data_IF_339640437080
#
_entry.id   IF_339640437080
#
_cell.length_a   1.000
_cell.length_b   1.000
_cell.length_c   1.000
_cell.angle_alpha   90.00
_cell.angle_beta   90.00
_cell.angle_gamma   90.00
#
_symmetry.space_group_name_H-M   'P 1'
#
loop_
_entity.id
_entity.type
_entity.pdbx_description
1 polymer ?
#
# COMPACT_ATOMS: atom_id res chain seq x y z
N UNK A 1 15.21 46.09 -59.21
CA UNK A 1 14.76 47.46 -59.73
C UNK A 1 13.67 47.73 -60.51
N UNK A 2 12.82 48.67 -59.89
CA UNK A 2 12.72 49.64 -58.73
C UNK A 2 12.35 48.54 -57.72
N UNK A 3 12.49 49.07 -56.17
CA UNK A 3 12.78 50.06 -55.34
C UNK A 3 11.34 51.12 -54.93
N UNK A 4 10.73 50.86 -53.85
CA UNK A 4 10.73 52.02 -52.90
C UNK A 4 10.08 51.46 -51.79
N UNK A 5 10.93 52.10 -50.81
CA UNK A 5 9.87 52.24 -49.44
C UNK A 5 9.11 53.57 -49.16
N UNK A 6 8.92 54.15 -48.19
CA UNK A 6 9.22 54.00 -46.47
C UNK A 6 7.66 53.80 -45.85
N UNK A 7 7.98 53.93 -44.79
CA UNK A 7 8.51 54.06 -43.17
C UNK A 7 8.45 54.10 -42.03
N UNK A 8 9.70 53.53 -41.13
CA UNK A 8 9.66 53.14 -39.66
C UNK A 8 9.02 54.39 -38.93
N UNK A 9 9.41 54.84 -37.53
CA UNK A 9 10.23 53.80 -36.90
C UNK A 9 9.00 53.89 -35.48
N UNK A 10 9.13 53.37 -34.24
CA UNK A 10 10.40 53.13 -33.57
C UNK A 10 10.87 52.07 -32.04
N UNK A 11 11.62 51.06 -32.44
CA UNK A 11 12.81 51.08 -32.04
C UNK A 11 12.70 51.70 -30.16
N UNK A 12 14.16 51.10 -29.44
CA UNK A 12 14.46 49.79 -28.76
C UNK A 12 13.78 50.11 -27.15
N UNK A 13 14.32 48.96 -26.32
CA UNK A 13 16.05 48.09 -26.41
C UNK A 13 15.91 47.34 -25.12
N UNK A 14 16.66 46.86 -25.11
CA UNK A 14 17.35 45.78 -23.91
C UNK A 14 18.83 46.51 -23.71
N UNK A 15 19.46 46.16 -22.74
CA UNK A 15 20.59 45.12 -22.11
C UNK A 15 21.38 45.17 -21.17
N UNK A 16 21.79 43.45 -21.01
CA UNK A 16 23.36 43.14 -20.58
C UNK A 16 23.81 43.41 -19.00
N UNK A 17 23.88 42.34 -18.02
CA UNK A 17 24.80 42.26 -17.72
C UNK A 17 26.40 43.19 -16.70
N UNK A 18 26.42 42.08 -15.49
CA UNK A 18 27.73 42.47 -15.10
C UNK A 18 27.95 42.02 -13.79
N UNK A 19 29.34 41.48 -13.96
CA UNK A 19 30.00 40.00 -12.49
C UNK A 19 29.99 41.54 -11.48
N UNK A 20 30.45 41.00 -10.21
CA UNK A 20 31.85 40.76 -9.06
C UNK A 20 31.59 40.40 -8.17
N UNK A 21 32.22 38.92 -7.93
CA UNK A 21 33.20 38.80 -6.99
C UNK A 21 33.19 39.45 -5.34
N UNK A 22 33.65 38.30 -4.43
CA UNK A 22 34.49 38.91 -3.41
C UNK A 22 33.52 37.76 -2.40
N UNK A 23 35.30 37.01 -1.48
CA UNK A 23 35.27 36.93 0.00
C UNK A 23 36.33 37.09 1.08
N UNK A 24 36.07 37.67 1.77
CA UNK A 24 36.88 37.10 3.21
C UNK A 24 36.28 36.98 4.74
N UNK A 25 37.17 35.75 5.23
CA UNK A 25 36.90 35.87 6.28
C UNK A 25 37.76 36.30 7.35
N UNK A 26 38.19 36.17 8.49
CA UNK A 26 37.37 36.07 9.79
C UNK A 26 37.51 37.03 10.89
N UNK A 27 36.97 36.57 12.03
CA UNK A 27 37.32 36.89 13.85
C UNK A 27 35.76 36.25 14.32
N UNK A 28 36.75 35.01 15.03
CA UNK A 28 36.93 35.59 15.90
C UNK A 28 37.36 35.40 17.35
N UNK A 29 36.44 35.10 18.38
CA UNK A 29 36.86 35.47 20.03
C UNK A 29 36.56 34.47 20.92
N UNK A 30 37.08 34.33 21.86
CA UNK A 30 37.42 33.34 22.65
C UNK A 30 36.85 33.35 23.46
N UNK A 31 36.33 32.38 24.50
CA UNK A 31 36.41 32.27 25.79
C UNK A 31 35.81 30.59 26.65
N UNK A 32 36.62 30.29 27.52
CA UNK A 32 36.97 29.68 28.12
C UNK A 32 36.79 29.65 29.80
N UNK A 33 36.93 29.17 30.99
CA UNK A 33 37.60 28.86 31.82
C UNK A 33 37.45 27.02 32.27
N UNK A 34 38.50 26.98 32.93
CA UNK A 34 37.97 25.08 33.70
C UNK A 34 38.38 25.61 35.05
N UNK A 35 37.78 24.11 35.49
CA UNK A 35 38.59 24.20 36.87
C UNK A 35 37.43 24.22 37.96
N UNK A 36 37.40 22.96 39.16
CA UNK A 36 37.52 21.76 39.40
C UNK A 36 37.28 20.84 40.46
N UNK A 37 37.27 19.60 40.66
CA UNK A 37 37.34 18.53 41.13
C UNK A 37 37.36 18.92 42.55
N UNK A 38 36.65 18.11 43.23
CA UNK A 38 36.54 18.09 44.98
C UNK A 38 35.64 16.81 45.30
N UNK A 39 36.07 16.07 46.27
CA UNK A 39 36.22 14.35 46.20
C UNK A 39 35.44 13.93 47.90
N UNK A 40 35.00 12.56 47.81
CA UNK A 40 34.29 11.58 48.68
C UNK A 40 33.02 12.22 49.93
N UNK A 41 32.68 11.33 50.70
CA UNK A 41 31.42 10.63 50.89
C UNK A 41 30.79 10.52 51.72
N UNK A 42 29.40 10.31 51.94
CA UNK A 42 29.10 9.72 53.09
C UNK A 42 27.28 8.68 52.52
N UNK A 43 27.12 7.84 53.24
CA UNK A 43 25.87 6.97 53.16
C UNK A 43 25.24 7.12 54.63
N UNK A 44 23.75 6.81 54.77
CA UNK A 44 23.64 5.33 54.93
C UNK A 44 22.20 5.18 54.08
N UNK A 45 22.02 3.59 54.02
CA UNK A 45 20.58 3.09 53.19
C UNK A 45 19.33 3.02 53.54
N UNK A 46 18.25 2.60 53.11
CA UNK A 46 17.25 2.27 53.30
C UNK A 46 16.28 2.14 52.09
N UNK A 47 15.30 1.36 51.34
CA UNK A 47 14.67 -0.06 51.69
C UNK A 47 13.97 -0.31 51.46
N UNK A 48 13.60 -1.78 50.63
CA UNK A 48 12.79 -2.43 49.93
C UNK A 48 11.28 -1.98 49.32
N UNK A 49 11.24 -1.65 48.62
CA UNK A 49 9.64 -2.24 47.85
C UNK A 49 9.55 -2.83 46.50
N UNK A 50 9.04 -3.92 46.57
CA UNK A 50 8.80 -4.92 45.59
C UNK A 50 7.94 -4.14 44.43
N UNK A 51 8.10 -4.61 42.90
CA UNK A 51 7.08 -3.77 42.33
C UNK A 51 7.81 -4.65 41.10
N UNK A 52 7.75 -5.52 40.20
CA UNK A 52 7.92 -6.19 38.86
C UNK A 52 7.51 -5.26 37.87
N UNK A 53 7.95 -4.70 37.57
CA UNK A 53 7.60 -3.58 36.39
C UNK A 53 8.83 -3.84 35.53
N UNK A 54 8.19 -4.17 33.71
CA UNK A 54 9.17 -4.40 32.72
C UNK A 54 10.40 -3.54 32.52
N UNK A 55 11.82 -3.52 32.64
CA UNK A 55 12.89 -2.59 31.86
C UNK A 55 12.63 -1.66 30.96
N UNK A 56 12.50 -0.32 31.02
CA UNK A 56 12.60 0.22 29.88
C UNK A 56 13.46 0.20 28.74
N UNK A 57 13.47 -0.37 27.58
CA UNK A 57 14.27 -0.72 26.69
C UNK A 57 14.06 0.65 26.15
N UNK A 58 15.55 1.58 26.72
CA UNK A 58 16.10 3.04 26.11
C UNK A 58 16.37 2.75 24.91
N UNK A 59 15.75 3.40 24.03
CA UNK A 59 16.56 3.57 22.43
C UNK A 59 17.67 4.10 22.68
N UNK A 60 18.16 3.19 21.79
CA UNK A 60 20.08 3.88 21.40
C UNK A 60 19.75 5.22 20.62
N UNK A 61 20.06 6.30 21.22
CA UNK A 61 20.91 7.13 20.11
C UNK A 61 21.89 6.93 18.87
N UNK A 62 21.61 7.23 17.78
CA UNK A 62 21.96 6.69 16.67
C UNK A 62 21.54 5.77 15.52
N UNK A 63 20.22 5.06 16.16
CA UNK A 63 19.75 3.71 15.30
C UNK A 63 18.53 4.12 14.51
N UNK A 64 18.13 5.75 14.26
CA UNK A 64 17.33 6.16 13.75
C UNK A 64 17.99 6.42 11.94
N UNK A 65 19.22 6.96 12.10
CA UNK A 65 20.11 7.09 11.08
C UNK A 65 20.73 5.98 10.15
N UNK A 66 20.48 4.62 11.03
CA UNK A 66 20.54 3.42 10.20
C UNK A 66 19.75 3.29 9.79
N UNK A 67 18.21 3.07 10.05
CA UNK A 67 17.03 2.99 9.67
C UNK A 67 16.61 4.08 8.38
N UNK A 68 17.01 5.60 8.51
CA UNK A 68 16.98 5.66 7.00
C UNK A 68 18.05 5.22 6.20
N UNK A 69 19.14 5.02 6.33
CA UNK A 69 20.23 4.52 5.22
C UNK A 69 19.46 3.50 4.44
N UNK A 70 19.04 2.38 5.13
CA UNK A 70 18.17 1.27 4.68
C UNK A 70 16.90 1.88 3.75
N UNK A 71 16.00 2.92 4.04
CA UNK A 71 15.13 3.56 3.30
C UNK A 71 15.57 4.14 2.19
N UNK A 72 16.85 5.03 2.12
CA UNK A 72 17.75 5.46 0.66
C UNK A 72 18.07 4.19 0.02
N UNK A 73 18.43 3.18 0.03
CA UNK A 73 18.66 1.47 -0.17
C UNK A 73 17.43 1.17 -0.76
N UNK A 74 16.53 0.84 0.04
CA UNK A 74 15.17 0.30 -0.49
C UNK A 74 14.34 1.03 -1.69
N UNK A 75 14.78 2.60 -1.86
CA UNK A 75 14.25 3.40 -2.91
C UNK A 75 14.74 3.74 -4.27
N UNK A 76 16.05 3.60 -3.91
CA UNK A 76 16.74 4.10 -5.06
C UNK A 76 17.39 3.43 -5.95
N UNK A 77 17.25 2.39 -6.00
CA UNK A 77 17.86 1.44 -7.06
C UNK A 77 16.90 0.43 -7.51
N UNK A 78 16.32 -0.28 -7.02
CA UNK A 78 14.90 -0.83 -7.91
C UNK A 78 13.17 -0.66 -7.71
N UNK A 79 13.25 0.26 -9.22
CA UNK A 79 11.60 -0.31 -9.26
C UNK A 79 10.93 -1.39 -9.58
N UNK A 80 9.59 -1.21 -8.76
CA UNK A 80 8.65 -2.53 -8.69
C UNK A 80 8.64 -2.74 -10.25
N UNK A 81 8.38 -3.77 -10.80
CA UNK A 81 7.63 -4.24 -12.23
C UNK A 81 6.88 -3.74 -12.67
N UNK A 82 5.62 -3.40 -11.76
CA UNK A 82 5.01 -2.15 -12.32
C UNK A 82 5.00 -1.35 -11.15
N UNK A 83 5.30 0.18 -11.04
CA UNK A 83 6.08 0.68 -10.08
C UNK A 83 5.09 1.99 -9.96
N UNK A 84 5.00 2.67 -8.26
CA UNK A 84 5.14 3.73 -7.51
C UNK A 84 3.24 3.84 -7.73
N UNK A 85 3.02 3.87 -6.25
CA UNK A 85 1.33 4.52 -5.61
C UNK A 85 2.37 5.28 -4.49
N UNK A 86 1.36 7.03 -4.39
CA UNK A 86 1.27 7.26 -3.30
C UNK A 86 0.21 7.12 -2.62
N UNK A 87 -0.28 7.38 -1.40
CA UNK A 87 -1.15 7.15 -0.44
C UNK A 87 -1.87 8.58 -1.11
N UNK A 88 -3.59 8.34 -1.33
CA UNK A 88 -4.30 9.00 -2.56
C UNK A 88 -5.00 9.99 -1.14
N UNK A 89 -4.61 11.00 -1.17
CA UNK A 89 -4.92 12.19 0.32
C UNK A 89 -5.83 12.82 -0.24
N UNK A 90 -7.07 12.50 -0.72
CA UNK A 90 -8.26 13.00 -1.01
C UNK A 90 -8.97 14.32 -0.46
N UNK A 91 -8.46 15.48 -0.50
CA UNK A 91 -8.67 16.59 0.48
C UNK A 91 -8.72 17.76 -0.83
N UNK A 92 -9.32 18.36 -1.07
CA UNK A 92 -9.44 19.96 -1.77
C UNK A 92 -9.83 19.86 -2.97
N UNK A 93 -10.97 20.20 -3.61
CA UNK A 93 -12.05 20.95 -4.17
C UNK A 93 -11.11 21.92 -5.04
N UNK A 94 -11.68 21.99 -6.34
CA UNK A 94 -11.35 22.67 -7.59
C UNK A 94 -12.12 23.28 -8.47
N UNK A 95 -13.01 24.23 -8.73
CA UNK A 95 -13.83 24.99 -9.93
C UNK A 95 -13.45 25.23 -10.53
N UNK A 96 -13.59 24.28 -11.81
CA UNK A 96 -13.25 24.73 -13.55
C UNK A 96 -14.41 24.45 -14.19
N UNK A 97 -14.74 25.12 -15.38
CA UNK A 97 -16.17 24.32 -16.36
C UNK A 97 -15.03 23.54 -17.09
N UNK A 98 -15.69 21.77 -17.41
CA UNK A 98 -15.32 21.48 -18.00
C UNK A 98 -16.19 21.59 -19.44
N UNK A 99 -15.89 21.36 -20.77
CA UNK A 99 -16.93 21.21 -21.73
C UNK A 99 -17.56 19.56 -21.68
N UNK A 100 -18.70 20.13 -22.59
CA UNK A 100 -19.95 18.92 -22.39
C UNK A 100 -19.44 17.60 -23.08
N UNK A 101 -19.86 16.54 -22.11
CA UNK A 101 -19.52 15.23 -22.31
C UNK A 101 -20.37 14.09 -22.72
N UNK A 102 -20.79 13.13 -23.38
CA UNK A 102 -22.23 12.79 -23.79
C UNK A 102 -22.92 12.33 -22.38
N UNK A 103 -24.05 12.36 -22.27
CA UNK A 103 -25.01 11.83 -21.22
C UNK A 103 -25.06 10.55 -20.69
N UNK A 104 -24.43 9.68 -19.90
CA UNK A 104 -24.98 8.40 -19.70
C UNK A 104 -26.70 8.15 -19.22
N UNK A 105 -26.97 7.20 -19.42
CA UNK A 105 -28.17 6.54 -20.12
C UNK A 105 -29.31 7.16 -18.32
N UNK A 106 -30.47 6.85 -18.45
CA UNK A 106 -31.19 7.10 -17.74
C UNK A 106 -31.43 6.06 -16.07
N UNK A 107 -31.35 5.89 -14.99
CA UNK A 107 -31.37 5.61 -13.77
C UNK A 107 -32.80 5.04 -13.27
N UNK A 108 -33.21 3.93 -13.75
CA UNK A 108 -33.96 2.97 -14.04
C UNK A 108 -34.46 2.31 -12.24
N UNK A 109 -33.35 1.20 -12.10
CA UNK A 109 -33.05 0.37 -11.27
C UNK A 109 -31.76 0.76 -10.08
N UNK A 110 -30.65 1.34 -10.39
CA UNK A 110 -29.99 1.03 -9.36
C UNK A 110 -29.55 2.20 -8.44
N UNK A 111 -30.47 3.17 -8.63
CA UNK A 111 -30.56 3.83 -7.41
C UNK A 111 -30.66 3.59 -5.95
N UNK A 112 -32.28 2.23 -5.92
CA UNK A 112 -33.21 1.99 -5.00
C UNK A 112 -31.78 1.28 -3.80
N UNK A 113 -30.82 0.57 -4.49
CA UNK A 113 -30.16 -0.23 -3.81
C UNK A 113 -29.10 0.84 -3.00
N UNK A 114 -28.77 2.00 -3.25
CA UNK A 114 -28.25 3.08 -2.68
C UNK A 114 -28.06 3.72 -1.79
N UNK A 115 -29.42 4.28 -1.88
CA UNK A 115 -30.41 5.25 -0.67
C UNK A 115 -30.67 4.14 0.38
N UNK A 116 -30.72 2.93 0.24
CA UNK A 116 -30.74 1.41 0.91
C UNK A 116 -29.19 1.41 1.56
N UNK A 117 -28.02 1.75 1.15
CA UNK A 117 -27.01 1.62 1.33
C UNK A 117 -26.42 2.48 2.21
N UNK A 118 -26.57 3.67 1.68
CA UNK A 118 -26.16 5.17 2.76
C UNK A 118 -27.54 5.10 3.65
N UNK A 119 -28.34 4.44 3.41
CA UNK A 119 -29.50 4.48 5.30
C UNK A 119 -29.17 3.75 5.73
N UNK A 120 -28.24 2.43 5.75
CA UNK A 120 -27.71 1.77 6.45
C UNK A 120 -26.13 2.22 7.10
N UNK A 121 -25.36 2.83 5.94
CA UNK A 121 -24.37 3.64 6.85
C UNK A 121 -24.58 4.45 7.84
N UNK A 122 -25.73 5.32 7.63
CA UNK A 122 -26.02 6.36 8.57
C UNK A 122 -26.32 6.05 10.07
N UNK A 123 -27.30 4.77 9.49
CA UNK A 123 -27.89 3.83 10.68
C UNK A 123 -27.12 3.25 12.12
N UNK A 124 -25.76 2.96 10.59
CA UNK A 124 -24.18 2.45 11.53
C UNK A 124 -23.80 3.47 12.28
N UNK A 125 -23.67 4.52 12.09
CA UNK A 125 -23.00 6.04 12.69
C UNK A 125 -23.96 6.43 13.49
N UNK A 126 -25.08 6.32 13.90
CA UNK A 126 -26.24 6.51 14.66
C UNK A 126 -25.91 4.97 15.69
N UNK A 127 -25.86 4.35 15.44
CA UNK A 127 -25.89 2.80 15.91
C UNK A 127 -24.27 3.22 17.25
N UNK A 128 -23.39 3.26 16.14
CA UNK A 128 -21.89 3.31 16.88
C UNK A 128 -22.30 5.18 18.27
N UNK A 129 -22.91 5.65 17.36
CA UNK A 129 -22.88 7.29 17.97
C UNK A 129 -24.35 7.27 19.23
N UNK A 130 -24.76 6.29 19.29
CA UNK A 130 -25.76 5.72 20.04
C UNK A 130 -25.24 5.32 21.83
N UNK A 131 -24.30 4.10 21.71
CA UNK A 131 -23.43 3.68 22.85
C UNK A 131 -22.15 3.38 22.84
N UNK A 132 -21.34 3.71 23.67
CA UNK A 132 -19.48 3.55 23.70
C UNK A 132 -19.40 1.83 23.34
N UNK A 133 -20.40 1.29 24.54
CA UNK A 133 -20.46 0.41 24.42
C UNK A 133 -20.92 -0.71 22.76
N UNK A 134 -21.97 -0.01 21.99
CA UNK A 134 -21.87 -0.33 20.56
C UNK A 134 -20.65 -0.37 19.71
N UNK A 135 -19.93 0.80 19.83
CA UNK A 135 -19.04 1.48 19.42
C UNK A 135 -17.09 0.16 19.91
N UNK A 136 -17.14 0.29 20.78
CA UNK A 136 -16.23 -0.69 20.95
C UNK A 136 -16.31 -2.33 20.91
N UNK A 137 -17.20 -2.61 21.23
CA UNK A 137 -17.61 -4.22 20.25
C UNK A 137 -17.78 -4.52 18.73
N UNK A 138 -17.61 -3.37 18.26
CA UNK A 138 -17.80 -3.60 16.74
C UNK A 138 -16.33 -2.67 15.74
N UNK A 139 -15.74 -1.59 16.45
CA UNK A 139 -14.89 -0.80 15.92
C UNK A 139 -13.58 -0.86 17.21
N UNK A 140 -12.65 -0.11 16.17
CA UNK A 140 -10.96 0.01 16.91
C UNK A 140 -11.39 1.34 17.17
N UNK A 141 -10.99 2.43 18.13
CA UNK A 141 -10.59 3.67 18.37
C UNK A 141 -10.07 4.91 17.21
N UNK A 142 -9.73 4.39 16.49
CA UNK A 142 -9.82 4.82 15.47
C UNK A 142 -10.85 5.13 14.27
N UNK A 143 -11.85 3.94 14.21
CA UNK A 143 -13.08 3.64 13.40
C UNK A 143 -12.78 2.80 12.37
N UNK A 144 -11.90 2.26 12.71
CA UNK A 144 -11.42 0.90 11.51
C UNK A 144 -12.56 -0.11 12.14
N UNK A 145 -12.73 -1.56 11.88
CA UNK A 145 -13.45 -2.59 12.25
C UNK A 145 -12.23 -3.34 13.30
N UNK A 146 -13.34 -3.78 14.41
CA UNK A 146 -12.62 -4.77 15.71
C UNK A 146 -12.49 -6.32 14.36
N UNK A 147 -13.39 -6.52 13.50
CA UNK A 147 -12.92 -8.18 13.14
C UNK A 147 -14.16 -7.53 11.76
N UNK A 148 -12.70 -8.65 10.18
CA UNK A 148 -13.19 -8.18 9.18
C UNK A 148 -14.92 -9.02 8.61
N UNK A 149 -14.88 -10.28 9.66
CA UNK A 149 -16.20 -10.97 10.17
C UNK A 149 -17.01 -10.26 10.80
N UNK A 150 -17.13 -9.48 11.65
CA UNK A 150 -18.56 -8.12 12.15
C UNK A 150 -19.74 -8.01 10.96
N UNK A 151 -21.07 -8.12 11.62
CA UNK A 151 -22.22 -8.36 10.92
C UNK A 151 -23.12 -7.80 11.10
N UNK A 152 -24.00 -6.79 10.73
CA UNK A 152 -25.46 -6.41 11.60
C UNK A 152 -26.39 -6.13 10.24
N UNK A 153 -27.59 -6.74 10.73
CA UNK A 153 -28.64 -7.08 9.69
C UNK A 153 -28.04 -8.03 8.58
N UNK A 154 -27.06 -8.93 8.44
CA UNK A 154 -26.05 -9.52 7.46
C UNK A 154 -25.50 -8.96 6.84
N UNK A 155 -25.17 -7.69 6.73
CA UNK A 155 -24.53 -6.75 5.91
C UNK A 155 -23.35 -6.58 6.93
N UNK A 156 -21.85 -6.18 6.03
CA UNK A 156 -21.02 -5.79 6.37
C UNK A 156 -21.33 -4.17 7.24
N UNK A 157 -19.91 -3.76 8.42
CA UNK A 157 -20.10 -2.22 8.59
C UNK A 157 -19.48 -1.61 8.20
N UNK A 158 -19.59 0.24 7.65
CA UNK A 158 -18.94 0.62 7.62
C UNK A 158 -17.30 1.11 8.02
N UNK A 159 -16.22 1.45 7.89
CA UNK A 159 -15.51 1.79 8.48
C UNK A 159 -15.89 3.23 8.91
N UNK A 160 -15.33 3.71 9.88
CA UNK A 160 -16.03 5.03 10.73
C UNK A 160 -14.16 5.82 10.95
N UNK A 161 -14.45 7.42 11.12
CA UNK A 161 -13.51 8.06 11.30
C UNK A 161 -13.94 9.01 12.59
N UNK A 162 -12.89 9.73 13.30
CA UNK A 162 -13.53 10.54 14.82
C UNK A 162 -14.04 11.72 13.96
N UNK A 163 -15.28 12.37 14.78
CA UNK A 163 -15.71 13.62 14.05
C UNK A 163 -14.91 14.52 14.48
N UNK A 164 -13.62 15.64 13.45
CA UNK A 164 -12.89 16.36 13.73
C UNK A 164 -13.99 17.26 14.52
N UNK A 165 -15.01 18.09 13.43
CA UNK A 165 -15.83 18.99 14.49
C UNK A 165 -16.18 18.70 15.91
N UNK A 166 -16.42 17.49 16.49
CA UNK A 166 -17.00 16.54 17.39
C UNK A 166 -16.48 15.62 18.25
N UNK A 167 -15.41 15.98 18.98
CA UNK A 167 -14.86 15.24 19.51
C UNK A 167 -15.53 14.09 20.52
N UNK A 168 -14.87 13.15 20.02
CA UNK A 168 -15.90 11.70 20.79
C UNK A 168 -16.85 11.34 19.58
N UNK A 169 -17.45 11.66 19.00
CA UNK A 169 -18.28 11.60 17.75
C UNK A 169 -17.31 10.59 16.77
N UNK A 170 -18.27 9.76 15.75
CA UNK A 170 -17.90 9.52 14.68
C UNK A 170 -18.53 9.53 13.80
N UNK A 171 -18.18 9.85 12.67
CA UNK A 171 -18.51 9.79 11.18
C UNK A 171 -18.21 8.78 10.38
N UNK A 172 -18.91 8.37 8.81
CA UNK A 172 -18.63 7.34 8.26
C UNK A 172 -17.23 7.77 7.70
N UNK A 173 -16.44 7.19 7.13
CA UNK A 173 -14.93 7.01 6.22
C UNK A 173 -15.52 7.36 4.87
N UNK A 174 -16.69 6.75 4.03
CA UNK A 174 -17.48 6.92 3.37
C UNK A 174 -18.72 6.93 3.11
N UNK A 175 -19.63 7.39 2.43
CA UNK A 175 -21.17 7.35 2.62
C UNK A 175 -21.39 5.85 1.72
N UNK A 176 -20.44 5.31 0.59
CA UNK A 176 -20.90 4.09 0.14
C UNK A 176 -21.14 3.30 1.25
N UNK A 177 -21.88 2.35 0.95
CA UNK A 177 -21.66 1.20 1.44
C UNK A 177 -20.53 0.13 1.19
N UNK A 178 -20.05 -0.41 2.21
CA UNK A 178 -19.27 -1.50 2.30
C UNK A 178 -19.51 -2.63 1.10
N UNK A 179 -18.44 -2.76 0.33
CA UNK A 179 -18.90 -3.54 -1.11
C UNK A 179 -19.07 -4.95 -0.53
N UNK A 180 -19.62 -5.37 -1.99
CA UNK A 180 -19.86 -7.15 -1.58
C UNK A 180 -18.31 -7.81 -1.91
N UNK A 181 -18.21 -8.60 -0.99
CA UNK A 181 -16.72 -9.63 -1.15
C UNK A 181 -17.33 -10.32 -2.07
N UNK A 182 -15.67 -10.41 -3.48
CA UNK A 182 -15.81 -11.48 -4.27
C UNK A 182 -16.12 -12.95 -4.10
N UNK A 183 -16.87 -13.42 -4.80
CA UNK A 183 -17.67 -14.73 -5.42
C UNK A 183 -15.93 -15.63 -5.52
N UNK A 184 -15.89 -16.74 -5.00
CA UNK A 184 -14.74 -17.48 -5.52
C UNK A 184 -15.16 -18.75 -6.43
N UNK A 185 -14.83 -19.12 -7.20
CA UNK A 185 -15.20 -20.69 -7.77
C UNK A 185 -15.09 -21.75 -7.02
N UNK A 186 -16.02 -22.81 -7.22
CA UNK A 186 -16.02 -23.41 -6.52
C UNK A 186 -14.95 -24.17 -6.68
N UNK A 187 -14.70 -25.24 -5.96
CA UNK A 187 -13.53 -26.13 -5.55
C UNK A 187 -13.06 -27.58 -6.37
N UNK A 188 -14.69 -27.83 -6.89
CA UNK A 188 -14.73 -29.09 -8.16
C UNK A 188 -14.44 -28.59 -9.39
N UNK A 189 -14.94 -27.16 -9.81
CA UNK A 189 -14.32 -26.24 -10.82
C UNK A 189 -13.34 -26.01 -10.64
N UNK A 190 -12.81 -25.46 -10.08
CA UNK A 190 -11.31 -25.02 -10.20
C UNK A 190 -10.86 -24.62 -8.23
N UNK A 191 -9.96 -25.64 -8.46
CA UNK A 191 -9.17 -26.02 -6.72
C UNK A 191 -8.22 -24.98 -6.62
N UNK A 192 -7.81 -24.78 -5.28
CA UNK A 192 -7.14 -24.00 -4.76
C UNK A 192 -5.89 -24.16 -5.18
N UNK A 193 -5.01 -23.72 -5.77
CA UNK A 193 -3.65 -24.42 -5.90
C UNK A 193 -2.56 -23.79 -4.64
N UNK A 194 -1.96 -24.56 -4.19
CA UNK A 194 -1.14 -24.49 -3.39
C UNK A 194 -0.01 -24.82 -3.53
N UNK A 195 1.24 -24.63 -3.03
CA UNK A 195 2.68 -24.81 -3.13
C UNK A 195 3.58 -24.06 -2.19
N UNK A 196 4.60 -25.08 -2.00
CA UNK A 196 5.52 -24.88 -0.70
C UNK A 196 6.81 -24.12 -1.59
N UNK A 197 7.33 -23.94 -0.72
CA UNK A 197 8.67 -22.93 -1.76
C UNK A 197 8.93 -23.41 -2.47
N UNK A 198 9.70 -24.84 -2.70
CA UNK A 198 10.34 -25.27 -4.06
C UNK A 198 10.05 -25.95 -4.61
N UNK A 199 8.49 -25.89 -4.88
CA UNK A 199 8.13 -26.75 -5.83
C UNK A 199 7.61 -26.30 -7.28
N UNK A 200 8.73 -26.61 -8.31
CA UNK A 200 9.01 -25.99 -9.31
C UNK A 200 9.08 -24.74 -10.06
N UNK A 201 9.93 -23.73 -8.91
CA UNK A 201 10.94 -22.61 -9.00
C UNK A 201 12.32 -23.16 -9.62
N UNK A 202 12.76 -22.18 -10.12
CA UNK A 202 14.51 -22.37 -10.27
C UNK A 202 14.73 -21.41 -9.58
N UNK A 203 16.05 -22.20 -8.89
CA UNK A 203 17.15 -21.70 -7.71
C UNK A 203 17.24 -20.15 -8.49
N UNK A 204 17.26 -19.07 -9.38
CA UNK A 204 17.59 -17.92 -9.24
C UNK A 204 15.89 -17.24 -9.08
N UNK A 205 15.13 -17.74 -9.33
CA UNK A 205 13.63 -17.22 -9.07
C UNK A 205 13.37 -17.54 -7.47
N UNK A 206 13.85 -18.49 -7.00
CA UNK A 206 13.76 -18.62 -5.58
C UNK A 206 15.11 -17.60 -4.66
N UNK A 207 16.17 -17.24 -4.91
CA UNK A 207 16.85 -16.37 -4.43
C UNK A 207 16.22 -14.97 -4.15
N UNK A 208 16.25 -14.67 -6.13
CA UNK A 208 14.57 -13.32 -5.71
C UNK A 208 13.89 -13.11 -4.64
N UNK A 209 12.90 -13.99 -4.82
CA UNK A 209 11.85 -14.02 -3.89
C UNK A 209 12.39 -13.93 -1.71
N UNK A 210 13.32 -14.69 -1.68
CA UNK A 210 13.75 -14.78 -0.46
C UNK A 210 14.40 -13.22 -0.58
N UNK A 211 15.25 -12.70 -1.39
CA UNK A 211 15.69 -10.88 -1.11
C UNK A 211 14.42 -10.37 -1.36
N UNK A 212 13.12 -10.73 -1.58
CA UNK A 212 12.31 -9.49 -1.39
C UNK A 212 10.96 -9.86 -0.13
N UNK A 213 11.70 -11.20 0.38
CA UNK A 213 10.89 -11.28 1.13
C UNK A 213 11.74 -11.06 2.70
N UNK A 214 13.28 -10.87 2.50
CA UNK A 214 13.97 -10.07 3.59
C UNK A 214 13.71 -8.78 3.42
N UNK A 215 13.95 -8.33 2.18
CA UNK A 215 13.52 -6.34 2.02
C UNK A 215 12.30 -6.15 2.36
N UNK A 216 11.23 -6.96 2.32
CA UNK A 216 9.49 -7.02 3.52
C UNK A 216 9.70 -6.88 4.74
N UNK A 217 9.88 -8.37 5.05
CA UNK A 217 10.45 -8.12 6.48
C UNK A 217 11.48 -7.39 7.68
N UNK A 218 12.31 -6.46 6.25
CA UNK A 218 12.66 -5.20 7.26
C UNK A 218 12.53 -4.27 7.26
N UNK A 219 11.96 -3.74 6.23
CA UNK A 219 10.45 -2.68 6.12
C UNK A 219 10.01 -3.00 6.80
N UNK A 220 8.81 -3.59 7.69
CA UNK A 220 8.10 -4.00 8.51
C UNK A 220 8.52 -3.91 9.83
N UNK A 221 9.63 -3.73 10.02
CA UNK A 221 10.70 -3.68 11.19
C UNK A 221 10.53 -2.26 11.76
N UNK A 222 11.31 -1.68 10.59
CA UNK A 222 11.30 -0.11 10.53
C UNK A 222 10.13 0.61 10.59
N UNK A 223 9.01 0.36 10.25
CA UNK A 223 7.86 0.39 10.46
C UNK A 223 7.27 0.49 11.77
N UNK A 224 7.35 -0.45 12.82
CA UNK A 224 7.50 -0.69 14.11
C UNK A 224 8.10 -0.32 14.72
N UNK A 225 9.74 0.57 14.65
CA UNK A 225 9.95 1.11 15.39
C UNK A 225 9.65 3.12 15.26
N UNK A 226 9.46 3.25 13.96
CA UNK A 226 8.68 4.70 14.05
C UNK A 226 7.37 4.66 14.24
N UNK A 227 6.64 3.62 14.22
CA UNK A 227 5.20 3.88 14.75
C UNK A 227 5.48 3.47 16.85
N UNK A 228 6.30 3.21 16.93
CA UNK A 228 6.40 2.89 18.44
C UNK A 228 7.09 4.40 18.62
N UNK A 229 7.68 4.84 18.22
CA UNK A 229 8.63 6.34 18.78
C UNK A 229 7.32 7.12 18.71
N UNK A 230 6.41 7.40 17.53
CA UNK A 230 5.36 8.12 17.00
C UNK A 230 4.19 7.83 18.50
N UNK A 231 3.98 6.63 18.79
CA UNK A 231 3.21 6.30 19.67
C UNK A 231 3.91 6.96 21.27
N UNK A 232 5.07 6.78 21.55
CA UNK A 232 5.42 7.21 22.46
C UNK A 232 5.44 8.67 22.47
N UNK A 233 6.13 9.44 21.76
CA UNK A 233 5.62 11.02 21.60
C UNK A 233 4.32 11.20 21.78
N UNK A 234 2.98 10.60 21.09
CA UNK A 234 1.72 10.93 21.59
C UNK A 234 1.56 10.53 23.10
N UNK A 235 2.04 9.57 24.14
CA UNK A 235 1.86 9.65 25.34
C UNK A 235 2.74 10.13 26.23
N UNK A 236 4.36 10.48 25.94
CA UNK A 236 4.65 11.58 26.94
C UNK A 236 4.51 13.21 26.41
N UNK A 237 4.21 13.30 25.16
CA UNK A 237 4.53 15.17 24.89
C UNK A 237 2.89 15.15 24.36
N UNK A 238 1.92 14.36 23.86
CA UNK A 238 1.16 14.47 23.60
C UNK A 238 0.05 14.61 21.85
N UNK A 239 -0.70 14.38 21.14
CA UNK A 239 -0.69 14.39 19.97
C UNK A 239 -0.85 15.95 19.45
N UNK A 240 -0.69 16.77 20.08
CA UNK A 240 0.08 18.22 19.24
C UNK A 240 1.27 19.43 20.00
N UNK A 241 2.17 18.25 20.20
CA UNK A 241 3.45 18.88 20.11
C UNK A 241 4.17 18.31 19.32
N UNK A 242 5.09 19.30 19.44
CA UNK A 242 6.19 19.59 18.04
C UNK A 242 6.89 17.63 17.74
N UNK A 243 7.29 17.15 19.25
CA UNK A 243 7.95 15.97 19.66
C UNK A 243 7.07 14.76 17.92
N UNK A 244 5.48 14.94 18.73
CA UNK A 244 5.06 14.26 17.85
C UNK A 244 4.68 14.24 16.13
N UNK A 245 5.03 15.69 16.29
CA UNK A 245 4.76 16.34 14.66
C UNK A 245 6.24 15.76 13.84
N UNK A 246 7.36 15.61 14.28
CA UNK A 246 8.19 15.18 13.94
C UNK A 246 8.64 13.49 13.72
N UNK A 247 8.24 12.82 15.14
CA UNK A 247 8.22 11.47 14.70
C UNK A 247 6.88 10.77 13.63
N UNK A 248 6.02 11.33 13.36
CA UNK A 248 5.17 11.33 12.33
C UNK A 248 5.86 10.83 10.70
N UNK A 249 6.76 11.88 10.38
CA UNK A 249 7.52 11.67 9.50
C UNK A 249 8.09 10.62 8.86
N UNK A 250 8.60 10.25 9.78
CA UNK A 250 9.74 9.21 9.49
C UNK A 250 8.92 7.95 9.55
N UNK A 251 7.59 7.13 10.28
CA UNK A 251 6.06 6.36 10.23
C UNK A 251 5.66 6.69 8.97
N UNK A 252 5.30 8.23 8.31
CA UNK A 252 4.91 8.04 7.14
C UNK A 252 5.79 7.23 5.90
N UNK A 253 7.06 7.81 5.88
CA UNK A 253 8.09 7.02 4.94
C UNK A 253 7.83 5.52 5.15
N UNK A 254 8.32 4.88 6.77
CA UNK A 254 8.38 3.60 6.30
C UNK A 254 6.98 2.70 6.41
N UNK A 255 5.80 3.15 6.32
CA UNK A 255 4.37 2.54 6.13
C UNK A 255 3.90 2.83 4.69
N UNK A 256 4.26 4.01 4.24
CA UNK A 256 4.48 3.73 2.64
C UNK A 256 4.92 3.04 1.87
N UNK A 257 6.56 3.03 2.61
CA UNK A 257 7.72 1.98 2.27
C UNK A 257 7.45 0.58 2.90
N UNK A 258 6.12 -0.10 3.29
CA UNK A 258 5.57 -1.37 3.74
C UNK A 258 4.74 -1.33 3.10
N UNK A 259 3.91 -0.71 1.85
CA UNK A 259 2.85 -0.64 1.21
C UNK A 259 3.47 -1.45 -0.25
N UNK A 260 4.45 -0.52 -0.65
CA UNK A 260 5.17 -0.71 -2.10
C UNK A 260 6.37 -2.06 -1.67
N UNK A 261 6.74 -2.57 -0.50
CA UNK A 261 7.36 -3.98 -0.30
C UNK A 261 6.15 -4.68 -0.33
N UNK A 262 5.46 -4.45 0.15
CA UNK A 262 4.13 -6.14 0.22
C UNK A 262 3.53 -6.00 -1.01
N UNK A 263 3.51 -4.88 -1.78
CA UNK A 263 3.16 -4.80 -3.45
C UNK A 263 3.76 -5.81 -4.19
N UNK A 264 5.21 -5.33 -4.55
CA UNK A 264 6.36 -6.13 -4.80
C UNK A 264 6.25 -7.15 -4.48
N UNK A 265 6.31 -7.86 -3.14
CA UNK A 265 6.52 -9.33 -3.13
C UNK A 265 5.23 -10.11 -2.90
N UNK A 266 4.10 -9.46 -3.68
CA UNK A 266 3.04 -9.85 -4.31
C UNK A 266 3.28 -10.46 -5.49
N UNK A 267 3.39 -9.29 -6.06
CA UNK A 267 4.35 -9.79 -7.90
C UNK A 267 4.90 -10.80 -8.17
N UNK A 268 5.78 -10.33 -7.64
CA UNK A 268 7.34 -11.53 -8.10
C UNK A 268 6.92 -12.89 -7.94
N UNK A 269 6.22 -12.94 -6.47
CA UNK A 269 5.54 -14.49 -6.05
C UNK A 269 4.80 -15.08 -7.22
N UNK A 270 3.61 -14.18 -7.92
CA UNK A 270 2.56 -13.96 -8.68
C UNK A 270 3.97 -14.44 -10.14
N UNK A 271 4.65 -13.79 -10.46
CA UNK A 271 5.26 -14.03 -11.54
C UNK A 271 6.31 -15.31 -11.66
N UNK A 272 7.54 -15.23 -10.41
CA UNK A 272 8.59 -15.90 -10.31
C UNK A 272 8.39 -17.33 -10.20
N UNK A 273 7.14 -17.95 -9.08
CA UNK A 273 6.14 -18.61 -9.10
C UNK A 273 4.81 -19.53 -9.25
N UNK A 274 3.64 -18.70 -9.09
CA UNK A 274 2.86 -18.99 -9.25
C UNK A 274 2.45 -19.33 -10.77
N UNK A 275 2.75 -18.14 -11.30
CA UNK A 275 2.19 -18.20 -12.80
C UNK A 275 3.52 -19.21 -13.89
N UNK A 276 4.43 -19.18 -13.48
CA UNK A 276 5.84 -19.95 -13.88
C UNK A 276 5.74 -21.30 -13.84
N UNK A 277 4.74 -21.65 -12.48
CA UNK A 277 4.58 -22.99 -12.37
C UNK A 277 3.39 -24.07 -12.85
N UNK A 278 2.31 -22.79 -12.90
CA UNK A 278 1.39 -23.69 -12.86
C UNK A 278 0.33 -23.11 -14.53
N UNK A 279 1.25 -21.98 -14.91
CA UNK A 279 0.52 -21.49 -16.30
C UNK A 279 1.73 -21.29 -17.09
N UNK A 280 2.66 -22.39 -17.53
CA UNK A 280 3.98 -22.22 -18.04
C UNK A 280 3.72 -22.11 -19.85
N UNK A 281 2.81 -22.74 -20.15
CA UNK A 281 1.83 -21.97 -21.81
C UNK A 281 1.69 -20.00 -21.64
N UNK A 282 1.47 -19.87 -20.28
CA UNK A 282 0.87 -17.78 -20.80
C UNK A 282 1.78 -16.94 -20.83
N UNK A 283 2.44 -16.46 -21.13
CA UNK A 283 2.99 -14.79 -21.00
C UNK A 283 2.24 -13.93 -20.37
N UNK A 284 3.00 -13.45 -19.92
CA UNK A 284 3.02 -11.48 -18.86
C UNK A 284 2.72 -10.82 -20.37
N UNK A 285 1.51 -10.21 -20.18
CA UNK A 285 1.57 -9.03 -21.29
C UNK A 285 1.69 -7.28 -20.23
N UNK A 286 3.01 -6.85 -21.56
CA UNK A 286 3.41 -5.64 -20.55
C UNK A 286 2.42 -4.45 -21.04
N UNK A 287 1.36 -4.38 -19.99
CA UNK A 287 1.02 -2.83 -20.48
C UNK A 287 1.51 -1.74 -19.83
N UNK A 288 0.76 -0.60 -20.29
CA UNK A 288 1.18 0.75 -20.01
C UNK A 288 0.58 1.04 -18.24
N UNK A 289 1.10 1.57 -17.58
CA UNK A 289 0.13 2.09 -16.28
C UNK A 289 -0.83 2.73 -16.93
N UNK A 290 -2.16 2.68 -15.91
CA UNK A 290 -3.19 4.22 -16.45
C UNK A 290 -2.87 5.27 -15.36
N UNK A 291 -2.88 6.04 -15.75
CA UNK A 291 -2.45 7.48 -15.53
C UNK A 291 -3.14 7.87 -13.84
N UNK A 292 -3.77 7.00 -13.39
CA UNK A 292 -4.68 6.53 -11.66
C UNK A 292 -4.28 5.91 -11.79
N UNK A 293 -2.77 5.83 -10.77
CA UNK A 293 -2.18 4.61 -10.62
C UNK A 293 -2.88 3.40 -9.43
N UNK A 294 -3.98 3.51 -9.15
CA UNK A 294 -5.10 2.59 -8.40
C UNK A 294 -5.53 1.71 -9.02
N UNK A 295 -5.63 2.15 -10.46
CA UNK A 295 -7.05 1.51 -11.10
C UNK A 295 -6.39 1.13 -12.27
N UNK A 296 -6.07 -0.57 -11.82
CA UNK A 296 -5.11 -1.24 -13.39
C UNK A 296 -5.13 -2.96 -12.28
N UNK A 297 -5.34 -3.72 -13.23
CA UNK A 297 -4.79 -5.18 -12.52
C UNK A 297 -3.41 -5.07 -12.24
N UNK A 298 -2.82 -5.93 -11.15
CA UNK A 298 -1.75 -6.03 -10.85
C UNK A 298 -0.76 -7.10 -12.10
N UNK A 299 -1.34 -8.11 -12.69
CA UNK A 299 -1.03 -8.67 -13.56
C UNK A 299 -2.02 -9.15 -14.79
N UNK A 300 -1.76 -9.18 -16.00
CA UNK A 300 -2.56 -10.21 -16.91
C UNK A 300 -1.47 -10.80 -18.16
N UNK A 301 -2.11 -11.74 -18.20
CA UNK A 301 -1.45 -13.16 -19.43
C UNK A 301 -2.27 -13.60 -20.14
N UNK A 302 -1.36 -13.70 -21.48
CA UNK A 302 -2.39 -14.34 -22.23
C UNK A 302 -1.14 -15.72 -23.08
N UNK A 303 -2.50 -16.73 -23.43
CA UNK A 303 -1.52 -17.75 -23.76
C UNK A 303 -1.05 -18.00 -25.08
N UNK A 304 -0.23 -18.14 -25.23
CA UNK A 304 0.82 -17.96 -26.13
C UNK A 304 0.24 -18.65 -27.84
N UNK A 305 -0.21 -20.07 -27.16
CA UNK A 305 -0.67 -20.92 -28.85
C UNK A 305 -2.65 -20.57 -28.82
N UNK A 306 -2.95 -19.43 -27.47
CA UNK A 306 -4.27 -19.42 -27.97
C UNK A 306 -4.79 -17.62 -27.83
N UNK A 307 -4.55 -16.85 -29.01
CA UNK A 307 -4.92 -15.57 -28.86
C UNK A 307 -6.12 -15.47 -28.42
N UNK A 308 -6.42 -14.68 -27.25
CA UNK A 308 -7.84 -13.79 -26.38
C UNK A 308 -8.35 -15.37 -25.67
N UNK A 309 -7.06 -16.33 -24.77
CA UNK A 309 -7.66 -16.38 -23.43
C UNK A 309 -6.69 -15.93 -22.50
N UNK A 310 -6.95 -15.54 -21.51
CA UNK A 310 -6.39 -14.43 -20.55
C UNK A 310 -6.46 -15.21 -19.05
N UNK A 311 -5.67 -14.71 -18.30
CA UNK A 311 -5.56 -15.02 -16.60
C UNK A 311 -5.10 -13.73 -16.61
N UNK A 312 -6.37 -13.01 -15.45
CA UNK A 312 -5.91 -11.63 -14.80
C UNK A 312 -5.87 -12.13 -13.36
N UNK A 313 -4.61 -11.67 -12.80
CA UNK A 313 -3.98 -11.89 -11.84
C UNK A 313 -3.96 -10.69 -10.43
N UNK A 314 -4.90 -10.99 -9.35
CA UNK A 314 -4.69 -9.90 -8.19
C UNK A 314 -3.70 -10.69 -7.51
N UNK A 315 -2.52 -10.12 -7.06
CA UNK A 315 -1.22 -10.22 -6.43
C UNK A 315 -1.11 -10.03 -5.13
N UNK A 316 -1.03 -10.77 -4.28
CA UNK A 316 -0.81 -10.26 -2.87
C UNK A 316 0.06 -10.66 -1.45
N UNK A 317 0.78 -10.08 -0.91
CA UNK A 317 1.66 -10.50 0.41
C UNK A 317 0.64 -10.97 1.38
N UNK A 318 1.70 -11.87 2.04
CA UNK A 318 1.07 -13.23 3.04
C UNK A 318 -0.19 -12.58 3.85
N UNK A 319 -0.41 -11.58 4.27
CA UNK A 319 -1.19 -10.64 5.86
C UNK A 319 -2.01 -9.81 4.34
N UNK A 320 -1.97 -9.32 2.97
CA UNK A 320 -2.50 -8.35 2.50
C UNK A 320 -3.91 -9.47 2.09
N UNK A 321 -5.14 -8.23 1.95
CA UNK A 321 -6.52 -9.50 0.86
C UNK A 321 -6.46 -8.42 0.09
N UNK A 322 -7.42 -8.71 -1.19
CA UNK A 322 -8.01 -7.75 -1.92
C UNK A 322 -8.71 -6.71 -1.65
N UNK A 323 -7.87 -5.68 -1.80
CA UNK A 323 -8.36 -4.53 -2.09
C UNK A 323 -10.23 -4.04 -2.21
N UNK A 324 -10.43 -2.61 -2.13
CA UNK A 324 -11.48 -2.41 -2.50
C UNK A 324 -11.56 -0.55 -3.18
N UNK A 325 -12.24 -0.91 -4.41
CA UNK A 325 -12.31 0.47 -5.38
C UNK A 325 -13.45 0.68 -5.21
N UNK A 326 -13.71 1.93 -6.29
CA UNK A 326 -15.19 2.48 -6.61
C UNK A 326 -15.43 1.77 -8.20
N UNK A 327 -16.56 1.45 -8.62
CA UNK A 327 -16.55 0.91 -9.75
C UNK A 327 -17.21 1.61 -10.42
N UNK A 328 -17.42 1.20 -11.75
CA UNK A 328 -18.16 2.60 -13.31
C UNK A 328 -19.39 2.61 -12.46
N UNK A 329 -20.21 2.01 -11.78
CA UNK A 329 -21.37 2.66 -11.17
C UNK A 329 -21.53 3.46 -9.89
N UNK A 330 -20.18 4.02 -9.72
CA UNK A 330 -20.32 4.79 -8.49
C UNK A 330 -20.37 3.74 -7.10
N UNK A 331 -20.34 2.62 -7.38
CA UNK A 331 -20.39 1.59 -6.12
C UNK A 331 -19.20 1.20 -5.76
N UNK A 332 -18.98 1.20 -4.27
CA UNK A 332 -17.51 0.16 -4.00
C UNK A 332 -17.90 -1.09 -4.17
N UNK A 333 -16.33 -1.90 -5.17
CA UNK A 333 -16.11 -2.96 -5.53
C UNK A 333 -15.52 -3.49 -4.72
N UNK A 334 -15.21 -5.07 -4.75
CA UNK A 334 -13.64 -5.10 -4.21
C UNK A 334 -13.47 -5.72 -5.29
N UNK A 335 -11.89 -5.67 -5.52
CA UNK A 335 -10.90 -6.95 -6.59
C UNK A 335 -11.55 -8.02 -6.42
N UNK A 336 -11.29 -8.65 -8.01
CA UNK A 336 -12.07 -9.78 -8.23
C UNK A 336 -13.34 -9.83 -8.66
N UNK A 337 -14.02 -9.07 -8.40
CA UNK A 337 -15.23 -9.24 -8.34
C UNK A 337 -15.30 -8.48 -10.10
N UNK A 338 -16.47 -9.24 -10.94
CA UNK A 338 -17.04 -8.60 -11.99
C UNK A 338 -17.12 -7.44 -12.65
N UNK A 339 -17.79 -6.36 -11.62
CA UNK A 339 -17.69 -5.18 -11.70
C UNK A 339 -16.36 -4.26 -11.66
N UNK A 340 -15.73 -4.80 -10.62
CA UNK A 340 -13.92 -4.44 -10.78
C UNK A 340 -13.59 -4.66 -12.32
N UNK A 341 -13.98 -5.84 -12.57
CA UNK A 341 -13.09 -6.24 -13.99
C UNK A 341 -13.77 -5.37 -14.66
N UNK A 342 -14.84 -5.17 -15.08
CA UNK A 342 -15.68 -4.04 -16.28
C UNK A 342 -14.68 -2.73 -16.15
N UNK A 343 -15.07 -2.48 -14.71
CA UNK A 343 -14.28 -0.87 -14.61
C UNK A 343 -12.82 -0.40 -14.77
N UNK A 344 -11.70 -1.78 -14.30
CA UNK A 344 -10.54 -1.91 -14.95
C UNK A 344 -10.40 -1.49 -16.56
N UNK A 345 -11.82 -2.41 -17.15
CA UNK A 345 -11.25 -2.41 -18.90
C UNK A 345 -12.20 -1.24 -19.32
N UNK A 346 -13.00 -0.25 -18.32
CA UNK A 346 -13.08 0.93 -19.04
C UNK A 346 -12.10 1.84 -18.97
N UNK A 347 -11.79 1.80 -17.96
CA UNK A 347 -10.76 2.96 -17.40
C UNK A 347 -9.41 2.67 -18.65
N UNK A 348 -8.87 1.64 -19.18
CA UNK A 348 -8.13 1.29 -20.03
C UNK A 348 -8.59 1.42 -21.50
N UNK A 349 -10.35 1.57 -22.15
CA UNK A 349 -10.61 2.16 -22.97
C UNK A 349 -10.17 3.41 -23.42
N UNK A 350 -10.47 4.58 -22.39
CA UNK A 350 -10.21 5.99 -22.67
C UNK A 350 -8.56 6.31 -22.02
N UNK A 351 -7.88 5.08 -21.63
CA UNK A 351 -6.34 5.12 -21.70
C UNK A 351 -5.62 5.22 -23.38
N UNK A 352 -3.95 4.70 -23.10
CA UNK A 352 -3.17 4.64 -24.02
C UNK A 352 -3.84 3.63 -25.66
N UNK A 353 -2.99 3.91 -26.65
CA UNK A 353 -3.83 3.08 -27.86
C UNK A 353 -3.72 1.09 -27.18
N UNK A 354 -2.34 0.94 -26.41
CA UNK A 354 -1.89 -0.16 -25.64
C UNK A 354 -2.85 -0.75 -24.84
N UNK A 355 -3.10 0.07 -23.72
CA UNK A 355 -4.44 0.09 -23.07
C UNK A 355 -5.86 -0.49 -23.89
N UNK A 356 -5.87 0.41 -24.53
CA UNK A 356 -7.41 -0.06 -25.31
C UNK A 356 -7.15 -1.20 -26.20
N UNK A 357 -6.54 -1.48 -26.86
CA UNK A 357 -6.07 -2.57 -27.84
C UNK A 357 -6.39 -3.85 -26.28
N UNK A 358 -5.96 -4.15 -25.53
CA UNK A 358 -6.11 -5.18 -24.60
C UNK A 358 -7.62 -4.70 -23.79
N UNK A 359 -7.98 -3.79 -23.91
CA UNK A 359 -9.28 -3.82 -23.30
C UNK A 359 -10.02 -4.31 -23.97
N UNK A 360 -10.28 -4.04 -25.56
CA UNK A 360 -11.07 -4.81 -26.34
C UNK A 360 -11.01 -6.37 -26.11
N UNK A 361 -9.75 -6.77 -25.98
CA UNK A 361 -9.51 -8.01 -26.38
C UNK A 361 -9.85 -8.65 -25.16
N UNK A 362 -9.96 -7.66 -23.79
CA UNK A 362 -10.22 -8.73 -22.23
C UNK A 362 -11.84 -8.61 -22.53
N UNK A 363 -12.44 -7.47 -22.77
CA UNK A 363 -13.98 -8.00 -23.37
C UNK A 363 -14.18 -8.84 -23.63
N UNK A 364 -13.48 -8.76 -24.91
CA UNK A 364 -14.30 -10.28 -25.71
C UNK A 364 -13.70 -11.86 -25.38
N UNK A 365 -12.79 -12.04 -25.03
CA UNK A 365 -12.31 -13.18 -24.29
C UNK A 365 -13.40 -13.31 -23.22
N UNK A 366 -13.80 -12.22 -22.23
CA UNK A 366 -14.80 -12.38 -20.75
C UNK A 366 -16.12 -13.09 -21.45
N UNK A 367 -16.80 -12.24 -22.72
CA UNK A 367 -17.95 -12.56 -23.65
C UNK A 367 -17.86 -14.01 -23.74
N UNK A 368 -16.63 -14.90 -24.41
CA UNK A 368 -16.28 -15.98 -24.74
C UNK A 368 -15.90 -16.74 -23.60
N UNK A 369 -16.13 -16.52 -22.52
CA UNK A 369 -15.80 -17.13 -21.31
C UNK A 369 -14.28 -17.46 -21.09
N UNK A 370 -13.28 -16.67 -21.83
CA UNK A 370 -11.62 -16.98 -22.12
C UNK A 370 -10.97 -16.66 -20.83
N UNK A 371 -12.06 -15.59 -20.10
CA UNK A 371 -10.89 -14.82 -18.92
C UNK A 371 -11.15 -16.24 -17.87
N UNK A 372 -10.06 -15.71 -16.62
CA UNK A 372 -10.19 -16.11 -15.85
C UNK A 372 -9.35 -15.12 -14.90
N UNK A 373 -10.20 -15.31 -13.51
CA UNK A 373 -9.37 -14.13 -12.67
C UNK A 373 -8.45 -14.98 -11.19
N UNK A 374 -7.54 -14.79 -11.52
CA UNK A 374 -6.56 -15.22 -10.38
C UNK A 374 -6.58 -14.28 -9.18
N UNK A 375 -6.94 -14.49 -7.51
CA UNK A 375 -5.84 -14.21 -6.91
C UNK A 375 -4.35 -15.20 -6.34
N UNK A 376 -3.66 -14.73 -6.28
CA UNK A 376 -2.22 -15.07 -6.32
C UNK A 376 -2.07 -14.35 -4.33
N UNK A 377 -2.06 -15.43 -3.67
CA UNK A 377 -1.33 -14.73 -2.20
C UNK A 377 0.10 -15.62 -1.76
N UNK A 378 1.22 -14.54 -1.92
CA UNK A 378 2.21 -15.54 -1.12
C UNK A 378 2.41 -15.82 0.15
N UNK A 379 3.54 -16.43 0.56
CA UNK A 379 3.45 -16.96 2.00
C UNK A 379 5.55 -16.75 2.30
N UNK A 380 5.18 -16.04 3.96
CA UNK A 380 6.38 -16.36 3.87
C UNK A 380 6.87 -17.48 5.53
N UNK A 381 7.95 -18.17 5.48
CA UNK A 381 8.02 -19.16 6.63
C UNK A 381 9.00 -18.50 7.57
N UNK A 382 9.17 -18.98 8.84
CA UNK A 382 10.17 -18.59 9.61
C UNK A 382 11.74 -19.85 9.21
N UNK A 383 12.72 -19.13 9.33
CA UNK A 383 13.91 -19.82 8.79
C UNK A 383 14.87 -19.80 10.13
N UNK A 384 15.90 -20.98 10.90
CA UNK A 384 16.58 -20.70 11.13
C UNK A 384 17.40 -21.20 10.42
N UNK A 385 18.91 -20.36 10.12
CA UNK A 385 20.05 -20.92 9.43
C UNK A 385 21.01 -21.95 9.78
N UNK A 386 21.27 -22.70 8.97
CA UNK A 386 22.29 -23.56 9.38
C UNK A 386 23.87 -22.97 9.36
N UNK A 387 24.23 -24.01 9.95
CA UNK A 387 25.63 -23.01 10.46
C UNK A 387 26.45 -22.50 8.84
N UNK A 388 26.46 -23.70 8.04
CA UNK A 388 26.94 -22.92 6.81
C UNK A 388 26.45 -22.14 5.58
N UNK A 389 24.91 -21.53 6.23
CA UNK A 389 24.42 -20.34 5.77
C UNK A 389 24.93 -18.64 5.72
N UNK A 390 25.50 -18.76 7.29
CA UNK A 390 25.82 -17.61 8.18
C UNK A 390 26.54 -16.71 6.74
N UNK A 391 27.51 -17.21 6.12
CA UNK A 391 28.39 -16.25 5.27
C UNK A 391 27.63 -15.74 4.15
N UNK A 392 25.93 -16.17 3.86
CA UNK A 392 25.48 -15.37 2.49
C UNK A 392 24.56 -14.41 2.94
N UNK A 393 24.76 -14.09 4.52
CA UNK A 393 24.00 -12.36 4.93
C UNK A 393 24.62 -11.43 3.97
N UNK A 394 23.81 -10.59 3.63
CA UNK A 394 24.21 -9.26 2.86
C UNK A 394 25.41 -8.03 4.36
N UNK A 395 26.61 -8.14 3.64
CA UNK A 395 27.56 -7.59 4.58
C UNK A 395 26.96 -6.52 6.04
N UNK A 396 25.51 -5.66 5.25
CA UNK A 396 24.67 -4.97 6.10
C UNK A 396 24.38 -5.51 7.29
N UNK A 397 24.25 -6.87 7.61
CA UNK A 397 23.66 -7.41 8.78
C UNK A 397 24.14 -7.57 9.61
N UNK A 398 24.15 -6.77 10.69
CA UNK A 398 25.22 -6.65 12.01
C UNK A 398 25.75 -7.64 12.35
N UNK A 399 27.26 -7.58 12.32
CA UNK A 399 27.95 -8.85 12.71
C UNK A 399 27.77 -9.51 13.51
N UNK A 400 27.85 -9.07 14.99
CA UNK A 400 27.22 -9.93 16.41
C UNK A 400 26.25 -10.78 16.40
N UNK A 401 25.24 -10.78 15.51
CA UNK A 401 24.31 -11.03 15.37
C UNK A 401 23.02 -11.22 16.63
N UNK A 402 23.11 -9.99 17.28
CA UNK A 402 22.69 -9.96 18.77
C UNK A 402 21.14 -9.15 18.54
N UNK A 403 20.47 -9.47 17.60
CA UNK A 403 18.74 -9.38 17.89
C UNK A 403 18.34 -10.36 17.84
N UNK A 404 17.52 -10.41 19.85
CA UNK A 404 17.58 -11.95 20.00
C UNK A 404 16.12 -11.96 19.83
N UNK A 405 15.16 -11.54 18.97
CA UNK A 405 13.73 -11.59 19.20
C UNK A 405 13.77 -11.79 17.41
N UNK A 406 14.45 -12.19 16.75
CA UNK A 406 14.27 -12.01 15.24
C UNK A 406 15.00 -13.53 14.69
N UNK A 407 13.79 -14.49 14.60
CA UNK A 407 13.83 -15.51 13.55
C UNK A 407 14.23 -15.02 12.08
N UNK A 408 15.25 -15.27 11.29
CA UNK A 408 14.90 -14.63 9.72
C UNK A 408 13.82 -15.57 9.50
N UNK A 409 12.80 -14.91 8.35
CA UNK A 409 12.43 -15.18 7.40
C UNK A 409 12.82 -15.79 6.03
N UNK A 410 12.14 -16.00 5.18
CA UNK A 410 12.15 -16.90 4.05
C UNK A 410 10.80 -16.93 2.96
N UNK A 411 11.32 -16.86 1.63
CA UNK A 411 9.96 -17.47 0.94
C UNK A 411 9.05 -18.70 1.29
N UNK A 412 7.88 -18.65 1.19
CA UNK A 412 7.60 -20.28 1.89
C UNK A 412 5.97 -20.29 0.96
N UNK A 413 6.09 -20.12 -0.95
CA UNK A 413 5.17 -20.44 -1.70
C UNK A 413 4.42 -20.08 -1.65
N UNK A 414 3.26 -20.12 -2.45
CA UNK A 414 2.02 -19.07 -2.90
C UNK A 414 0.67 -20.31 -2.55
N UNK A 415 -0.52 -19.63 -2.42
CA UNK A 415 -1.61 -20.01 -2.55
C UNK A 415 -2.28 -19.65 -3.76
N UNK A 416 -2.93 -20.34 -4.60
CA UNK A 416 -3.59 -19.39 -6.36
C UNK A 416 -5.37 -19.64 -5.80
N UNK A 417 -6.18 -18.57 -5.83
CA UNK A 417 -7.47 -19.21 -5.80
C UNK A 417 -8.00 -18.59 -6.98
N UNK A 418 -9.29 -18.65 -7.74
CA UNK A 418 -10.11 -17.78 -9.40
C UNK A 418 -11.41 -17.78 -8.31
N UNK A 419 -11.53 -16.52 -9.26
CA UNK A 419 -13.08 -16.01 -8.51
C UNK A 419 -13.97 -16.39 -9.57
N UNK A 420 -15.08 -16.49 -9.12
CA UNK A 420 -16.16 -16.28 -10.16
C UNK A 420 -16.32 -15.12 -10.87
N UNK A 421 -16.07 -14.54 -11.65
CA UNK A 421 -16.25 -13.05 -12.26
C UNK A 421 -17.72 -12.70 -13.67
N UNK A 422 -18.07 -14.50 -13.45
CA UNK A 422 -18.82 -14.51 -14.94
C UNK A 422 -20.38 -14.69 -14.22
N UNK A 423 -20.59 -15.46 -13.05
CA UNK A 423 -21.85 -15.42 -12.23
C UNK A 423 -22.43 -14.47 -11.71
N UNK A 424 -23.18 -13.69 -11.58
CA UNK A 424 -24.12 -12.87 -10.63
C UNK A 424 -24.11 -13.06 -9.41
N UNK A 425 -24.01 -12.54 -8.50
CA UNK A 425 -24.40 -12.81 -7.28
C UNK A 425 -25.98 -13.07 -7.08
N UNK A 426 -26.79 -14.28 -7.20
CA UNK A 426 -28.14 -15.00 -6.94
C UNK A 426 -28.32 -15.53 -8.05
N UNK A 427 -27.62 -15.70 -9.25
CA UNK A 427 -28.12 -16.54 -10.16
C UNK A 427 -27.43 -18.39 -9.65
N UNK A 428 -28.47 -18.80 -9.57
CA UNK A 428 -27.71 -20.47 -9.22
C UNK A 428 -28.21 -21.14 -10.83
N UNK A 429 -26.81 -21.94 -11.22
CA UNK A 429 -26.79 -22.75 -12.13
C UNK A 429 -28.04 -23.77 -12.22
#
# INVERSE_FOLDING_TARGET
TPDKSPSDPSDPSDPSDTSDNATPNPTDNTNKPDNADDTDPTKPAKLNTDSTVPSQETLPQGKTAEAGRHIEDATQNKKPLYGDISPANNNGNSNTPRPDTPRPAEPGAANRSDDEGKAFVRRMVDFANSSEANRKKYWRVDGQHLRLTDRVDGRELPQLKQDPDNPGKYIAKSDLPPPKQPDYMPSDIRPTVTRGRDEGITPEHLAELDRQTNEREWTLAADRVTEAAKLQAAEDHGKKSDEYADAKGPYADTHDAVGKVGEKHGEYSALHHAMASTHPDYKLVEIPHTGNGSDQFDQIYEHKDKPGHFIVVEAKAPSADPGSRVGHSGKRVMQGTREYFETITMLMEDGTAKQKEYAEKLQTAYALGNVEYALVKSKVEDFEPGEDDKTQRPDTASPDGSDPGRTPKRYGGFTMKYFDIRNPPGGRA
#
